data_IF_241173385715
#
_entry.id   IF_241173385715
#
_cell.length_a   1.000
_cell.length_b   1.000
_cell.length_c   1.000
_cell.angle_alpha   90.00
_cell.angle_beta   90.00
_cell.angle_gamma   90.00
#
_symmetry.space_group_name_H-M   'P 1'
#
loop_
_entity.id
_entity.type
_entity.pdbx_description
1 polymer ?
#
# COMPACT_ATOMS: atom_id res chain seq x y z
N UNK A 1 -2.35 17.24 0.17
CA UNK A 1 -2.26 16.56 -1.19
C UNK A 1 -1.13 15.25 -0.62
N UNK A 2 -0.69 15.01 0.53
CA UNK A 2 -0.19 13.71 0.96
C UNK A 2 -1.07 12.78 1.11
N UNK A 3 -1.98 13.02 2.20
CA UNK A 3 -3.53 12.26 2.54
C UNK A 3 -4.05 11.57 1.13
N UNK A 4 -4.28 12.45 0.49
CA UNK A 4 -5.16 12.00 -1.47
C UNK A 4 -4.01 11.07 -1.91
N UNK A 5 -3.00 10.60 -1.70
CA UNK A 5 -2.29 9.79 -2.17
C UNK A 5 -2.11 8.58 -1.65
N UNK A 6 -2.22 8.90 0.06
CA UNK A 6 -2.11 7.56 0.99
C UNK A 6 -3.35 7.00 0.70
N UNK A 7 -4.68 7.78 0.31
CA UNK A 7 -5.57 6.98 0.15
C UNK A 7 -5.88 6.53 -1.36
N UNK A 8 -5.43 7.16 -2.27
CA UNK A 8 -4.99 6.70 -3.45
C UNK A 8 -4.61 5.15 -3.22
N UNK A 9 -3.04 5.20 -3.08
CA UNK A 9 -2.68 4.10 -2.51
C UNK A 9 -3.30 2.59 -1.63
N UNK A 10 -3.96 3.29 -1.14
CA UNK A 10 -5.06 2.41 -0.13
C UNK A 10 -6.10 1.90 -1.09
N UNK A 11 -6.57 2.48 -1.99
CA UNK A 11 -8.10 2.16 -3.07
C UNK A 11 -7.16 1.21 -3.57
N UNK A 12 -6.20 1.33 -4.29
CA UNK A 12 -5.55 0.07 -5.38
C UNK A 12 -5.16 -0.96 -4.59
N UNK A 13 -4.98 -0.92 -3.29
CA UNK A 13 -3.55 -1.78 -2.65
C UNK A 13 -5.08 -2.92 -2.51
N UNK A 14 -6.32 -2.65 -1.52
CA UNK A 14 -7.61 -3.65 -1.30
C UNK A 14 -7.96 -4.12 -1.98
N UNK A 15 -8.60 -3.82 -3.47
CA UNK A 15 -8.77 -4.36 -4.48
C UNK A 15 -7.66 -5.95 -4.83
N UNK A 16 -6.29 -5.35 -5.10
CA UNK A 16 -5.43 -5.99 -5.51
C UNK A 16 -4.76 -7.26 -4.35
N UNK A 17 -4.66 -6.81 -2.77
CA UNK A 17 -4.54 -8.07 -2.24
C UNK A 17 -5.77 -9.02 -2.33
N UNK A 18 -7.43 -8.48 -2.45
CA UNK A 18 -8.53 -9.89 -2.34
C UNK A 18 -8.05 -10.17 -3.78
N UNK A 19 -7.96 -9.61 -5.17
CA UNK A 19 -8.21 -10.25 -6.13
C UNK A 19 -6.43 -11.52 -5.85
N UNK A 20 -5.50 -10.87 -5.54
CA UNK A 20 -4.41 -11.66 -5.79
C UNK A 20 -4.53 -13.15 -4.57
N UNK A 21 -5.15 -12.75 -3.52
CA UNK A 21 -5.42 -14.00 -2.72
C UNK A 21 -6.35 -14.91 -3.05
N UNK A 22 -7.15 -14.34 -3.72
CA UNK A 22 -8.22 -15.62 -4.17
C UNK A 22 -7.90 -16.34 -5.15
N UNK A 23 -6.68 -15.47 -6.42
CA UNK A 23 -5.66 -16.37 -7.13
C UNK A 23 -5.25 -17.22 -6.46
N UNK A 24 -3.92 -16.94 -5.58
CA UNK A 24 -2.87 -17.71 -5.13
C UNK A 24 -3.24 -18.37 -3.80
N UNK A 25 -4.29 -18.39 -3.52
CA UNK A 25 -4.70 -19.08 -2.07
C UNK A 25 -3.30 -18.56 -1.05
N UNK A 26 -2.90 -17.85 -1.46
CA UNK A 26 -1.62 -17.80 -0.33
C UNK A 26 -1.21 -16.47 0.31
N UNK A 27 -1.69 -16.03 1.62
CA UNK A 27 -1.81 -14.94 2.16
C UNK A 27 -0.47 -14.22 1.83
N UNK A 28 0.95 -15.03 1.95
CA UNK A 28 1.80 -14.18 2.10
C UNK A 28 2.56 -13.92 0.56
N UNK A 29 2.15 -14.52 -0.37
CA UNK A 29 2.33 -13.63 -1.38
C UNK A 29 1.21 -12.74 -2.33
N UNK A 30 -0.54 -12.65 -1.52
CA UNK A 30 -1.02 -11.37 -1.61
C UNK A 30 -0.52 -10.58 -1.25
N UNK A 31 0.24 -10.11 0.42
CA UNK A 31 0.84 -9.96 1.02
C UNK A 31 2.37 -9.33 0.52
N UNK A 32 3.16 -9.89 -0.22
CA UNK A 32 3.85 -9.46 -1.02
C UNK A 32 3.96 -8.76 -2.30
N UNK A 33 3.10 -9.02 -3.09
CA UNK A 33 2.18 -7.95 -3.66
C UNK A 33 1.71 -6.97 -3.58
N UNK A 34 1.51 -6.45 -2.63
CA UNK A 34 0.35 -5.48 -2.05
C UNK A 34 1.89 -4.44 -1.34
N UNK A 35 2.47 -5.10 -0.58
CA UNK A 35 3.70 -4.03 0.06
C UNK A 35 5.02 -3.95 -1.47
N UNK A 36 4.62 -4.77 -2.26
CA UNK A 36 5.35 -4.26 -3.72
C UNK A 36 4.74 -3.09 -4.37
N UNK A 37 3.62 -3.06 -4.37
CA UNK A 37 2.84 -2.39 -5.19
C UNK A 37 2.65 -0.65 -4.21
N UNK A 38 2.33 -0.45 -2.93
CA UNK A 38 2.61 0.62 -1.88
C UNK A 38 3.67 0.72 -2.11
N UNK A 39 4.87 0.21 -1.94
CA UNK A 39 6.35 0.47 -2.52
C UNK A 39 6.39 0.91 -3.47
N UNK A 40 5.99 0.31 -4.67
CA UNK A 40 6.22 1.14 -6.23
C UNK A 40 5.42 2.41 -6.43
N UNK A 41 4.08 2.44 -5.95
CA UNK A 41 3.83 3.86 -5.77
C UNK A 41 3.58 4.80 -4.95
N UNK A 42 4.55 4.83 -3.88
CA UNK A 42 4.44 5.69 -2.70
C UNK A 42 5.59 6.14 -2.80
N UNK A 43 6.75 5.01 -3.02
CA UNK A 43 7.67 5.37 -3.42
C UNK A 43 7.98 6.81 -4.64
N UNK A 44 7.36 5.87 -5.63
CA UNK A 44 7.27 6.78 -7.07
C UNK A 44 6.83 8.15 -6.78
N UNK A 45 5.93 7.87 -6.43
CA UNK A 45 5.40 9.67 -5.93
C UNK A 45 6.29 10.26 -5.42
N UNK A 46 6.93 9.92 -4.28
CA UNK A 46 7.72 10.56 -3.45
C UNK A 46 9.04 11.26 -4.97
N UNK A 47 9.79 10.46 -5.26
CA UNK A 47 10.57 10.64 -6.36
C UNK A 47 9.74 11.66 -7.86
N UNK A 48 8.70 11.48 -7.80
CA UNK A 48 8.03 12.64 -8.99
C UNK A 48 8.01 13.59 -8.06
N UNK A 49 7.84 13.87 -6.81
CA UNK A 49 7.82 15.41 -6.16
C UNK A 49 9.03 15.92 -5.90
N UNK A 50 9.90 14.74 -5.35
CA UNK A 50 11.18 15.48 -5.27
C UNK A 50 12.04 16.29 -6.81
N UNK A 51 11.34 15.55 -8.04
CA UNK A 51 12.12 15.77 -8.71
C UNK A 51 11.40 17.03 -9.42
N UNK A 52 10.13 17.45 -9.39
CA UNK A 52 9.34 18.51 -9.86
C UNK A 52 9.20 19.77 -8.50
N UNK A 53 9.62 19.39 -7.61
CA UNK A 53 9.49 20.25 -6.56
C UNK A 53 10.89 21.24 -5.58
N UNK A 54 11.41 22.24 -6.23
CA UNK A 54 12.75 22.90 -6.13
C UNK A 54 13.46 23.07 -4.56
N UNK A 55 11.95 23.26 -3.71
CA UNK A 55 12.34 23.23 -2.09
C UNK A 55 12.24 22.09 -2.16
N UNK A 56 11.90 21.10 -2.17
CA UNK A 56 12.31 19.44 -1.77
C UNK A 56 13.71 18.81 -2.35
N UNK A 57 13.45 19.41 -3.38
CA UNK A 57 15.54 19.41 -3.73
C UNK A 57 16.42 19.78 -3.12
N UNK A 58 16.50 20.88 -2.64
CA UNK A 58 17.17 21.98 -1.80
C UNK A 58 17.19 21.51 -0.50
N UNK A 59 16.20 21.35 0.31
CA UNK A 59 15.77 21.22 1.73
C UNK A 59 15.84 20.23 2.52
N UNK A 60 15.88 18.73 1.13
CA UNK A 60 15.31 17.00 1.18
C UNK A 60 14.13 16.85 1.50
N UNK A 61 13.92 15.79 1.60
CA UNK A 61 12.27 15.41 1.71
C UNK A 61 12.42 15.40 3.25
N UNK A 62 12.99 15.10 3.95
CA UNK A 62 12.62 14.89 5.53
C UNK A 62 12.41 16.45 5.93
N UNK A 63 12.77 17.77 5.29
CA UNK A 63 12.27 18.63 5.92
C UNK A 63 10.45 19.03 5.60
N UNK A 64 9.96 18.37 4.62
CA UNK A 64 8.59 18.35 3.94
C UNK A 64 7.69 17.53 4.30
N UNK A 65 6.67 17.81 4.27
CA UNK A 65 5.58 16.99 4.34
C UNK A 65 5.43 15.40 3.94
N UNK A 66 6.14 15.60 3.11
CA UNK A 66 6.28 14.24 2.06
C UNK A 66 6.93 12.85 2.20
N UNK A 67 7.55 13.42 3.38
CA UNK A 67 8.51 11.99 3.87
C UNK A 67 7.42 10.74 4.59
N UNK A 68 6.46 11.51 4.82
CA UNK A 68 4.91 10.80 5.21
C UNK A 68 4.35 9.61 4.35
N UNK A 69 5.16 10.10 2.81
CA UNK A 69 4.29 9.27 2.11
C UNK A 69 4.88 7.59 2.00
N UNK A 70 6.63 7.59 1.97
CA UNK A 70 6.85 6.24 2.08
C UNK A 70 7.17 5.67 4.09
N UNK A 71 6.86 6.53 4.56
CA UNK A 71 6.63 5.92 6.59
C UNK A 71 4.95 4.88 6.29
N UNK A 72 3.66 5.50 5.07
CA UNK A 72 2.58 5.01 4.98
C UNK A 72 2.68 3.10 4.80
N UNK A 73 3.92 3.05 3.80
CA UNK A 73 4.23 1.76 3.41
C UNK A 73 3.55 0.48 4.49
N UNK A 74 4.22 0.47 5.38
CA UNK A 74 4.21 -0.39 6.59
C UNK A 74 2.90 -0.28 7.20
N UNK A 75 2.01 0.90 7.16
CA UNK A 75 0.86 0.79 7.74
C UNK A 75 -0.10 0.49 6.79
N UNK A 76 -0.16 0.60 5.65
CA UNK A 76 -0.90 0.46 4.24
C UNK A 76 -1.17 -1.10 4.39
N UNK A 77 0.27 -1.97 4.75
CA UNK A 77 0.80 -3.42 4.23
C UNK A 77 0.16 -3.83 5.65
N UNK A 78 0.19 -3.58 6.77
CA UNK A 78 -0.56 -3.86 7.78
C UNK A 78 -1.99 -4.12 7.31
N UNK A 79 -2.99 -3.01 6.77
CA UNK A 79 -4.41 -2.85 6.95
C UNK A 79 -4.60 -4.34 5.91
N UNK A 80 -3.35 -4.06 4.92
CA UNK A 80 -4.51 -5.44 4.30
C UNK A 80 -3.88 -6.59 4.13
N UNK A 81 -2.96 -7.18 5.35
CA UNK A 81 -2.94 -7.94 6.20
C UNK A 81 -4.28 -8.31 6.51
N UNK A 82 -4.71 -7.76 7.46
CA UNK A 82 -6.15 -7.57 8.29
C UNK A 82 -7.11 -8.21 7.44
N UNK A 83 -7.51 -7.30 6.04
CA UNK A 83 -8.54 -7.06 5.27
C UNK A 83 -8.29 -8.99 4.50
N UNK A 84 -6.63 -9.40 4.45
CA UNK A 84 -6.70 -10.95 3.61
C UNK A 84 -6.95 -12.12 5.19
N UNK A 85 -6.69 -11.72 6.25
CA UNK A 85 -7.00 -12.80 7.54
C UNK A 85 -8.53 -12.56 7.52
N UNK A 86 -9.51 -11.27 7.41
CA UNK A 86 -10.44 -11.44 7.17
C UNK A 86 -11.37 -12.14 6.32
N UNK A 87 -11.23 -12.26 5.27
CA UNK A 87 -11.17 -12.68 3.46
C UNK A 87 -10.98 -14.07 4.02
N UNK A 88 -10.24 -14.98 4.38
CA UNK A 88 -9.61 -16.63 4.25
C UNK A 88 -10.69 -16.33 5.87
N UNK A 89 -10.58 -15.73 7.04
CA UNK A 89 -11.75 -16.15 7.39
C UNK A 89 -13.44 -16.57 6.89
N UNK A 90 -13.72 -15.63 6.01
CA UNK A 90 -14.99 -15.53 5.60
C UNK A 90 -15.09 -17.25 4.41
N UNK A 91 -14.35 -16.96 3.53
CA UNK A 91 -13.97 -18.16 2.75
C UNK A 91 -14.45 -19.73 3.30
N UNK A 92 -13.19 -19.98 4.32
CA UNK A 92 -13.33 -21.24 5.10
C UNK A 92 -14.98 -21.36 5.73
N UNK A 93 -15.50 -20.22 6.22
CA UNK A 93 -16.77 -20.53 6.97
C UNK A 93 -17.89 -20.82 5.82
N UNK A 94 -17.84 -20.36 4.25
CA UNK A 94 -18.63 -20.24 3.09
C UNK A 94 -18.38 -21.98 2.90
N UNK A 95 -16.84 -22.37 2.71
CA UNK A 95 -16.75 -23.61 2.41
C UNK A 95 -17.23 -24.93 3.02
N UNK A 96 -17.91 -24.30 4.82
CA UNK A 96 -18.06 -25.38 5.60
C UNK A 96 -19.65 -24.74 5.88
N UNK A 97 -20.47 -24.91 4.93
CA UNK A 97 -21.96 -25.11 4.61
C UNK A 97 -22.36 -25.88 3.29
#
# INVERSE_FOLDING_TARGET
MVILFILISFLFSVPLSIFTFTKTKNKWIALLVTFCWNTVFLVGVTWIIYLLNDEVRLFGVGHTSFYILPFFIPLITWIDYFIIELTRKNNKKVDSI
#
